data_IF_704127058224
#
_entry.id   IF_704127058224
#
_cell.length_a   1.000
_cell.length_b   1.000
_cell.length_c   1.000
_cell.angle_alpha   90.00
_cell.angle_beta   90.00
_cell.angle_gamma   90.00
#
_symmetry.space_group_name_H-M   'P 1'
#
loop_
_entity.id
_entity.type
_entity.pdbx_description
1 polymer ?
#
# COMPACT_ATOMS: atom_id res chain seq x y z
N UNK A 1 13.17 29.78 -3.47
CA UNK A 1 12.31 29.55 -1.84
C UNK A 1 11.28 28.47 -2.36
N UNK A 2 10.83 28.40 -3.22
CA UNK A 2 9.51 27.79 -3.14
C UNK A 2 10.02 25.83 -2.92
N UNK A 3 11.22 25.41 -3.56
CA UNK A 3 11.82 24.32 -3.48
C UNK A 3 11.98 24.08 -1.52
N UNK A 4 12.38 25.07 -1.15
CA UNK A 4 13.68 24.77 0.21
C UNK A 4 12.14 24.79 1.05
N UNK A 5 10.98 25.75 1.39
CA UNK A 5 10.35 25.54 1.48
C UNK A 5 9.30 24.11 1.16
N UNK A 6 9.30 23.69 0.70
CA UNK A 6 8.43 22.13 0.22
C UNK A 6 9.78 21.22 1.28
N UNK A 7 10.57 21.49 0.91
CA UNK A 7 11.76 20.38 1.60
C UNK A 7 11.49 20.26 3.36
N UNK A 8 11.65 21.92 4.05
CA UNK A 8 10.85 21.98 5.17
C UNK A 8 9.90 21.20 5.34
N UNK A 9 8.74 21.46 4.89
CA UNK A 9 7.37 20.93 4.96
C UNK A 9 7.39 19.84 4.96
N UNK A 10 8.27 19.04 4.20
CA UNK A 10 8.02 16.77 3.83
C UNK A 10 8.99 17.12 5.23
N UNK A 11 9.63 17.52 5.35
CA UNK A 11 10.80 17.06 6.71
C UNK A 11 9.68 17.09 7.65
N UNK A 12 9.41 17.97 8.02
CA UNK A 12 8.20 18.56 9.22
C UNK A 12 7.31 17.17 9.53
N UNK A 13 6.90 17.05 8.48
CA UNK A 13 5.64 16.30 8.45
C UNK A 13 6.35 14.60 8.55
N UNK A 14 7.59 14.31 7.73
CA UNK A 14 8.00 13.20 7.88
C UNK A 14 8.53 12.66 9.12
N UNK A 15 8.44 13.69 10.24
CA UNK A 15 8.88 13.49 11.54
C UNK A 15 7.92 13.31 12.44
N UNK A 16 6.46 14.04 12.36
CA UNK A 16 5.36 14.08 12.68
C UNK A 16 4.38 12.65 12.66
N UNK A 17 5.34 11.90 11.09
CA UNK A 17 4.46 10.36 11.22
C UNK A 17 4.31 9.45 12.45
N UNK A 18 3.37 8.93 12.46
CA UNK A 18 2.87 7.96 13.50
C UNK A 18 3.84 6.29 12.97
N UNK A 19 3.89 4.76 13.53
CA UNK A 19 4.46 3.64 13.32
C UNK A 19 4.12 3.26 12.14
N UNK A 20 2.76 3.23 12.29
CA UNK A 20 2.17 2.57 11.57
C UNK A 20 1.61 3.72 9.82
N UNK A 21 1.53 5.08 9.86
CA UNK A 21 1.78 5.66 8.43
C UNK A 21 3.37 5.29 8.26
N UNK A 22 4.11 5.29 8.98
CA UNK A 22 5.71 5.06 7.89
C UNK A 22 5.52 3.74 7.03
N UNK A 23 5.17 2.78 8.02
CA UNK A 23 4.83 1.51 7.37
C UNK A 23 4.63 1.47 5.87
N UNK A 24 3.04 2.33 6.25
CA UNK A 24 2.19 2.04 4.67
C UNK A 24 3.03 2.88 3.93
N UNK A 25 3.43 4.52 3.88
CA UNK A 25 4.13 4.70 3.27
C UNK A 25 5.41 4.14 2.55
N UNK A 26 6.19 3.00 3.65
CA UNK A 26 7.02 2.37 3.06
C UNK A 26 6.92 1.12 2.38
N UNK A 27 5.74 0.48 2.62
CA UNK A 27 5.25 -0.50 1.19
C UNK A 27 4.72 -0.07 -0.12
N UNK A 28 3.98 1.36 0.55
CA UNK A 28 3.22 1.90 -1.16
C UNK A 28 4.86 2.38 -1.83
N UNK A 29 5.70 3.55 -1.21
CA UNK A 29 6.94 4.16 -1.76
C UNK A 29 7.70 2.91 -2.24
N UNK A 30 8.39 2.65 -1.55
CA UNK A 30 9.53 1.64 -1.68
C UNK A 30 9.03 0.13 -2.28
N UNK A 31 8.04 -0.27 -1.89
CA UNK A 31 7.58 -1.75 -2.32
C UNK A 31 8.06 -2.64 -1.30
N UNK A 32 8.63 -2.02 -0.18
CA UNK A 32 8.82 -2.95 1.08
C UNK A 32 8.36 -3.84 1.48
N UNK A 33 8.77 -4.97 1.55
CA UNK A 33 8.03 -5.89 3.18
C UNK A 33 8.67 -5.36 4.65
N UNK A 34 7.62 -4.51 5.51
CA UNK A 34 8.01 -3.84 6.82
C UNK A 34 8.11 -5.16 7.93
N UNK A 35 7.97 -5.69 7.88
CA UNK A 35 8.08 -6.84 8.74
C UNK A 35 9.67 -7.22 8.76
N UNK A 36 10.56 -7.11 7.81
CA UNK A 36 11.84 -7.48 7.81
C UNK A 36 12.82 -6.31 7.95
N UNK A 37 12.37 -5.17 7.91
CA UNK A 37 13.01 -4.37 8.30
C UNK A 37 12.76 -3.61 9.31
N UNK A 38 13.55 -2.70 10.49
CA UNK A 38 13.48 -2.16 11.72
C UNK A 38 12.77 -0.48 11.59
N UNK A 39 12.32 -0.34 12.52
CA UNK A 39 11.23 0.84 12.49
C UNK A 39 12.46 2.03 12.19
N UNK A 40 13.25 2.00 12.59
CA UNK A 40 14.76 2.82 12.57
C UNK A 40 14.43 3.43 10.93
N UNK A 41 15.10 2.35 10.42
CA UNK A 41 15.33 2.05 9.03
C UNK A 41 14.44 2.45 8.46
N UNK A 42 13.27 2.31 8.61
CA UNK A 42 12.24 2.64 7.89
C UNK A 42 11.78 4.25 8.08
N UNK A 43 12.17 4.54 8.95
CA UNK A 43 11.48 6.43 9.51
C UNK A 43 13.00 7.03 9.33
N UNK A 44 14.28 6.16 8.93
CA UNK A 44 15.39 7.00 7.95
C UNK A 44 15.13 7.38 6.74
N UNK A 45 15.12 6.41 6.07
CA UNK A 45 14.33 6.26 4.53
C UNK A 45 13.43 6.71 4.06
N UNK A 46 12.51 7.27 4.58
CA UNK A 46 11.34 8.20 4.62
C UNK A 46 11.67 9.66 4.87
N UNK A 47 12.34 9.79 6.21
CA UNK A 47 13.01 11.47 5.86
C UNK A 47 14.32 11.04 4.93
N UNK A 48 14.83 10.68 4.13
CA UNK A 48 15.69 10.94 3.06
C UNK A 48 14.94 10.88 1.77
N UNK A 49 13.66 10.29 1.57
CA UNK A 49 12.88 10.23 0.25
C UNK A 49 11.72 11.81 0.74
N UNK A 50 11.74 12.42 1.85
CA UNK A 50 10.95 13.33 1.94
C UNK A 50 11.87 14.90 1.69
N UNK A 51 13.27 14.62 1.91
CA UNK A 51 14.53 15.48 2.06
C UNK A 51 14.53 15.23 0.13
N UNK A 52 14.59 14.13 -0.29
CA UNK A 52 14.87 14.02 -1.67
C UNK A 52 13.84 14.59 -2.85
N UNK A 53 12.66 13.85 -2.69
CA UNK A 53 11.44 14.09 -3.19
C UNK A 53 9.96 14.85 -2.39
N UNK A 54 10.37 16.10 -1.72
CA UNK A 54 9.50 16.29 -0.78
C UNK A 54 8.05 16.65 -1.29
N UNK A 55 7.88 16.97 -3.23
CA UNK A 55 6.46 16.87 -3.69
C UNK A 55 5.81 15.46 -3.90
N UNK A 56 6.74 14.76 -3.88
CA UNK A 56 6.19 13.25 -3.89
C UNK A 56 5.82 13.05 -2.65
N UNK A 57 6.47 13.07 -1.83
CA UNK A 57 6.06 12.59 -0.67
C UNK A 57 4.49 13.59 0.01
N UNK A 58 5.09 14.74 0.04
CA UNK A 58 3.74 15.30 0.84
C UNK A 58 2.01 15.11 -0.11
N UNK A 59 2.43 14.69 -1.47
CA UNK A 59 1.29 14.22 -2.33
C UNK A 59 0.91 12.56 -1.54
N UNK A 60 1.87 11.78 -0.79
CA UNK A 60 1.63 10.45 -0.44
C UNK A 60 1.19 10.40 0.59
N UNK A 61 1.59 11.21 1.62
CA UNK A 61 0.93 11.31 2.79
C UNK A 61 -0.28 12.13 2.96
N UNK A 62 -0.52 12.68 2.07
CA UNK A 62 -2.12 13.38 1.78
C UNK A 62 -2.95 12.50 0.87
N UNK A 63 -2.45 11.59 0.46
CA UNK A 63 -3.55 10.70 -0.45
C UNK A 63 -4.14 9.52 0.65
N UNK A 64 -5.67 9.98 0.37
CA UNK A 64 -6.45 9.06 1.27
C UNK A 64 -6.91 7.43 0.64
N UNK A 65 -6.44 7.03 -0.02
CA UNK A 65 -6.19 5.87 -0.48
C UNK A 65 -4.85 5.27 0.06
N UNK A 66 -4.07 6.00 0.65
CA UNK A 66 -2.23 5.31 1.38
C UNK A 66 -3.15 3.57 1.92
N UNK A 67 -3.57 4.00 2.92
CA UNK A 67 -4.05 3.15 3.29
C UNK A 67 -4.31 1.92 3.11
N UNK A 68 -5.39 1.90 2.09
CA UNK A 68 -5.61 0.49 1.74
C UNK A 68 -4.80 0.48 0.46
N UNK A 69 -4.16 1.29 -0.24
CA UNK A 69 -2.91 0.55 -0.89
C UNK A 69 -2.05 -0.24 -0.31
N UNK A 70 -1.44 0.46 0.77
CA UNK A 70 -0.78 -0.44 1.45
C UNK A 70 -1.34 -1.64 1.81
N UNK A 71 -2.71 -2.09 2.38
CA UNK A 71 -3.11 -2.85 2.51
C UNK A 71 -2.66 -4.09 1.64
N UNK A 72 -3.73 -3.51 0.11
CA UNK A 72 -3.32 -4.05 -1.12
C UNK A 72 -1.94 -5.28 -1.22
N UNK A 73 -1.11 -4.24 -1.26
CA UNK A 73 0.08 -5.04 -0.98
C UNK A 73 0.43 -6.05 -0.08
N UNK A 74 0.32 -5.36 0.89
CA UNK A 74 -0.12 -6.07 2.32
C UNK A 74 -0.54 -7.87 2.16
N UNK A 75 -1.65 -8.15 1.24
CA UNK A 75 -2.63 -9.08 1.02
C UNK A 75 -1.65 -9.81 -0.54
N UNK A 76 -0.88 -9.20 -0.96
CA UNK A 76 0.03 -10.27 -1.93
C UNK A 76 1.35 -10.53 -1.50
N UNK A 77 1.78 -9.58 -0.34
CA UNK A 77 3.27 -9.85 0.07
C UNK A 77 2.82 -11.61 0.92
N UNK A 78 1.65 -11.45 1.59
CA UNK A 78 1.17 -12.65 2.49
C UNK A 78 0.60 -13.95 1.64
N UNK A 79 0.42 -13.28 0.56
CA UNK A 79 -0.06 -14.84 -0.94
C UNK A 79 -1.34 -14.98 -0.35
N UNK A 80 -2.21 -13.49 0.36
CA UNK A 80 -3.74 -14.09 0.41
C UNK A 80 -4.32 -13.29 -1.40
N UNK A 81 -3.71 -12.49 -1.73
CA UNK A 81 -4.37 -12.90 -2.94
C UNK A 81 -2.85 -12.93 -3.59
N UNK A 82 -3.22 -13.71 -5.11
CA UNK A 82 -1.90 -13.38 -5.90
C UNK A 82 -2.55 -13.11 -7.51
N UNK A 83 -1.81 -12.81 -8.28
CA UNK A 83 -2.11 -12.42 -10.07
C UNK A 83 -1.73 -13.49 -10.62
N UNK A 84 -2.61 -13.71 -11.38
CA UNK A 84 -2.33 -15.10 -12.72
C UNK A 84 -2.80 -14.54 -13.95
N UNK A 85 -2.45 -15.04 -14.97
CA UNK A 85 -2.63 -15.11 -16.31
C UNK A 85 -1.94 -13.66 -16.89
N UNK A 86 -0.57 -13.56 -16.23
CA UNK A 86 0.43 -12.36 -16.59
C UNK A 86 -0.20 -11.22 -16.24
N UNK A 87 -0.79 -11.15 -14.54
CA UNK A 87 -1.08 -9.91 -13.82
C UNK A 87 -2.81 -9.56 -14.36
N UNK A 88 -3.30 -10.28 -15.34
CA UNK A 88 -4.52 -10.28 -15.87
C UNK A 88 -5.53 -10.18 -15.26
N UNK A 89 -5.57 -11.39 -14.23
CA UNK A 89 -6.72 -11.99 -12.83
C UNK A 89 -5.90 -11.96 -11.59
N UNK A 90 -6.79 -11.56 -10.40
CA UNK A 90 -6.78 -11.37 -9.31
C UNK A 90 -7.38 -12.17 -8.86
N UNK A 91 -6.59 -13.23 -7.83
CA UNK A 91 -7.55 -14.69 -7.23
C UNK A 91 -7.52 -14.77 -5.94
N UNK A 92 -8.19 -14.69 -5.29
CA UNK A 92 -7.89 -15.25 -3.30
C UNK A 92 -7.21 -16.75 -3.55
N UNK A 93 -5.91 -16.35 -2.48
CA UNK A 93 -5.21 -17.39 -2.26
C UNK A 93 -5.48 -17.89 -0.88
N UNK A 94 -6.54 -18.08 -0.37
CA UNK A 94 -6.48 -18.89 1.25
C UNK A 94 -7.11 -19.97 0.94
N UNK A 95 -6.74 -20.83 2.04
CA UNK A 95 -7.08 -22.26 2.14
C UNK A 95 -8.48 -22.84 1.97
N UNK A 96 -9.63 -21.77 1.47
CA UNK A 96 -11.19 -22.30 1.50
C UNK A 96 -11.02 -21.40 0.23
N UNK A 97 -10.79 -20.69 -0.32
CA UNK A 97 -10.86 -20.08 -1.53
C UNK A 97 -9.92 -20.23 -2.63
N UNK A 98 -9.70 -20.33 -3.92
CA UNK A 98 -9.14 -20.41 -4.81
C UNK A 98 -9.69 -19.52 -6.07
N UNK A 99 -10.47 -18.75 -5.90
CA UNK A 99 -12.13 -18.24 -7.29
C UNK A 99 -11.18 -16.66 -7.34
N UNK A 100 -11.27 -16.33 -8.75
CA UNK A 100 -11.06 -15.27 -9.30
C UNK A 100 -11.65 -14.28 -8.58
N UNK A 101 -11.30 -13.23 -7.79
CA UNK A 101 -11.59 -11.89 -7.13
C UNK A 101 -12.14 -10.89 -8.84
N UNK A 102 -11.29 -10.82 -9.21
CA UNK A 102 -11.95 -9.42 -10.29
C UNK A 102 -10.59 -9.73 -11.64
N UNK A 103 -10.80 -9.23 -12.94
CA UNK A 103 -10.22 -9.35 -13.92
C UNK A 103 -9.74 -7.71 -13.98
N UNK A 104 -7.99 -7.45 -14.66
CA UNK A 104 -7.63 -6.40 -14.17
C UNK A 104 -7.72 -5.77 -16.11
N UNK A 105 -8.50 -4.69 -16.33
CA UNK A 105 -8.72 -4.63 -17.71
C UNK A 105 -7.91 -4.20 -18.23
N UNK A 106 -7.70 -4.06 -19.68
CA UNK A 106 -6.66 -3.71 -20.69
C UNK A 106 -6.02 -2.25 -20.71
N UNK A 107 -4.88 -1.97 -20.62
CA UNK A 107 -4.35 -0.66 -20.19
C UNK A 107 -4.55 0.01 -18.59
N UNK A 108 -5.44 -1.05 -17.73
CA UNK A 108 -5.29 -0.07 -16.03
C UNK A 108 -4.46 -0.65 -15.20
N UNK A 109 -4.18 -0.03 -14.39
CA UNK A 109 -3.28 -0.41 -13.22
C UNK A 109 -3.71 -1.21 -12.40
N UNK A 110 -3.56 -2.38 -11.69
CA UNK A 110 -3.85 -3.04 -10.95
C UNK A 110 -4.39 -2.90 -9.66
N UNK A 111 -3.40 -1.95 -9.10
CA UNK A 111 -3.27 -1.24 -7.85
C UNK A 111 -4.75 -0.84 -7.58
N UNK A 112 -4.73 0.36 -8.36
CA UNK A 112 -6.07 1.33 -8.84
C UNK A 112 -7.55 0.61 -8.56
N UNK A 113 -7.60 -0.67 -9.99
CA UNK A 113 -8.87 -1.24 -9.80
C UNK A 113 -9.06 -2.14 -8.55
N UNK A 114 -8.39 -2.41 -7.94
CA UNK A 114 -8.59 -3.89 -6.41
C UNK A 114 -8.79 -2.57 -5.70
N UNK A 115 -8.02 -1.41 -5.54
CA UNK A 115 -8.80 -0.02 -4.55
C UNK A 115 -10.30 0.05 -4.93
N UNK A 116 -10.49 0.41 -6.05
CA UNK A 116 -11.83 0.83 -6.95
C UNK A 116 -12.65 -0.35 -6.27
N UNK A 117 -12.24 -1.64 -6.35
CA UNK A 117 -13.16 -2.62 -6.34
C UNK A 117 -13.41 -3.00 -4.48
N UNK A 118 -12.73 -3.01 -4.42
CA UNK A 118 -12.35 -2.77 -2.32
C UNK A 118 -13.05 -1.66 -1.67
N UNK A 119 -13.50 -0.69 -2.17
CA UNK A 119 -14.08 0.16 -2.03
C UNK A 119 -15.24 0.46 -2.61
N UNK A 120 -16.11 -0.39 -3.08
CA UNK A 120 -17.57 -0.72 -3.62
C UNK A 120 -18.36 -1.34 -3.26
N UNK A 121 -19.93 -0.95 -3.20
CA UNK A 121 -20.64 -1.66 -2.07
C UNK A 121 -20.40 -3.20 -1.68
N UNK A 122 -19.99 -4.23 -2.61
CA UNK A 122 -19.77 -5.49 -2.86
C UNK A 122 -18.47 -5.90 -2.46
N UNK A 123 -17.16 -4.70 -2.48
CA UNK A 123 -15.92 -4.61 -2.37
C UNK A 123 -15.94 -5.08 -1.00
N UNK A 124 -16.61 -3.92 -0.04
CA UNK A 124 -16.87 -4.21 0.93
C UNK A 124 -16.37 -5.54 2.23
N UNK A 125 -17.08 -6.09 1.73
CA UNK A 125 -17.41 -7.42 2.38
C UNK A 125 -16.32 -8.39 2.04
N UNK A 126 -15.82 -8.35 0.90
CA UNK A 126 -14.42 -8.80 0.22
C UNK A 126 -12.99 -8.49 1.03
N UNK A 127 -12.99 -7.02 1.32
CA UNK A 127 -11.76 -6.49 1.86
C UNK A 127 -11.92 -6.70 3.47
N UNK A 128 -13.47 -7.19 4.29
CA UNK A 128 -12.92 -7.62 5.20
C UNK A 128 -12.79 -9.00 5.58
N UNK A 129 -13.72 -9.99 4.43
CA UNK A 129 -12.48 -10.80 4.61
C UNK A 129 -11.48 -11.20 4.35
N UNK A 130 -10.64 -9.73 3.34
CA UNK A 130 -8.59 -10.35 2.98
C UNK A 130 -8.37 -10.11 4.60
N UNK A 131 -8.82 -9.23 5.23
CA UNK A 131 -8.50 -8.66 6.31
C UNK A 131 -7.99 -9.69 7.44
N UNK A 132 -9.40 -10.43 7.22
CA UNK A 132 -9.04 -11.69 8.23
C UNK A 132 -8.66 -12.93 8.10
N UNK A 133 -8.41 -12.55 6.70
CA UNK A 133 -7.11 -13.87 6.44
C UNK A 133 -6.12 -13.46 6.51
N UNK A 134 -5.71 -12.35 6.43
CA UNK A 134 -4.23 -11.77 6.59
C UNK A 134 -3.91 -11.82 7.98
N UNK A 135 -4.84 -11.77 9.11
CA UNK A 135 -4.32 -12.11 10.25
C UNK A 135 -4.10 -13.63 10.54
N UNK A 136 -4.67 -14.16 10.03
CA UNK A 136 -4.27 -16.10 10.44
C UNK A 136 -3.28 -16.30 9.75
N UNK A 137 -2.53 -15.56 8.63
CA UNK A 137 -1.05 -15.64 7.93
C UNK A 137 0.07 -15.02 8.46
N UNK A 138 -0.09 -14.31 9.42
CA UNK A 138 0.55 -13.42 10.68
C UNK A 138 1.20 -14.26 11.39
#
# INVERSE_FOLDING_TARGET
MEVLNSRVDALIEARQLDIDQVEALSRVLFNTDTSRITSAELRRDILIFAEQEPGMFLKAVKDPTLKLNSKIKEFFNHKVLIFKNNKKDVYFNTDKNKKRMLNIPFGEDAYYVIASYLQSDEGIEVLKFLEKNLDNKK
#
